data_IF_864496945748
#
_entry.id   IF_864496945748
#
_cell.length_a   1.000
_cell.length_b   1.000
_cell.length_c   1.000
_cell.angle_alpha   90.00
_cell.angle_beta   90.00
_cell.angle_gamma   90.00
#
_symmetry.space_group_name_H-M   'P 1'
#
loop_
_entity.id
_entity.type
_entity.pdbx_description
1 polymer ?
#
# COMPACT_ATOMS: atom_id res chain seq x y z
N UNK A 1 27.35 -10.65 -13.66
CA UNK A 1 28.49 -10.71 -11.85
C UNK A 1 27.88 -11.72 -11.35
N UNK A 2 29.00 -12.44 -10.49
CA UNK A 2 28.98 -13.33 -10.03
C UNK A 2 28.56 -12.53 -8.36
N UNK A 3 27.30 -13.18 -7.90
CA UNK A 3 26.92 -12.13 -6.46
C UNK A 3 28.01 -12.81 -5.63
N UNK A 4 28.56 -11.82 -4.84
CA UNK A 4 29.04 -12.64 -3.80
C UNK A 4 28.26 -13.43 -3.11
N UNK A 5 29.37 -14.31 -2.73
CA UNK A 5 28.20 -15.35 -1.37
C UNK A 5 28.50 -14.76 -0.58
N UNK A 6 27.19 -14.69 0.02
CA UNK A 6 26.74 -14.07 1.01
C UNK A 6 26.81 -14.93 2.50
N UNK A 7 27.97 -14.53 3.15
CA UNK A 7 27.87 -14.95 4.79
C UNK A 7 27.07 -15.07 5.42
N UNK A 8 25.89 -16.13 6.18
CA UNK A 8 25.24 -16.35 6.53
C UNK A 8 25.27 -16.89 7.79
N UNK A 9 24.65 -16.65 9.02
CA UNK A 9 25.17 -16.73 10.23
C UNK A 9 24.41 -18.43 10.70
N UNK A 10 23.70 -18.21 11.72
CA UNK A 10 23.78 -19.73 12.37
C UNK A 10 22.28 -20.44 12.02
N UNK A 11 21.19 -19.58 11.50
CA UNK A 11 19.91 -19.56 11.38
C UNK A 11 18.74 -20.20 9.87
N UNK A 12 19.44 -21.13 9.54
CA UNK A 12 18.97 -21.43 8.38
C UNK A 12 17.35 -22.26 8.46
N UNK A 13 16.43 -21.71 7.78
CA UNK A 13 14.82 -21.85 7.95
C UNK A 13 14.67 -23.54 8.38
N UNK A 14 15.58 -24.12 8.14
CA UNK A 14 15.25 -25.72 8.78
C UNK A 14 15.40 -25.84 10.69
N UNK A 15 16.10 -24.95 10.84
CA UNK A 15 16.73 -24.82 12.36
C UNK A 15 15.86 -23.77 12.73
N UNK A 16 15.33 -22.47 12.26
CA UNK A 16 14.34 -21.98 12.68
C UNK A 16 12.79 -22.33 13.13
N UNK A 17 12.78 -22.98 11.96
CA UNK A 17 11.36 -24.12 12.38
C UNK A 17 11.29 -25.21 13.17
N UNK A 18 12.29 -25.78 13.50
CA UNK A 18 12.79 -26.68 14.84
C UNK A 18 13.06 -26.41 16.05
N UNK A 19 14.08 -25.25 16.18
CA UNK A 19 14.15 -24.74 17.54
C UNK A 19 13.49 -23.35 17.85
N UNK A 20 12.80 -22.70 16.88
CA UNK A 20 12.11 -21.35 17.25
C UNK A 20 10.58 -21.37 17.24
N UNK A 21 10.56 -21.31 16.30
CA UNK A 21 8.95 -21.60 15.02
C UNK A 21 8.40 -22.37 15.51
N UNK A 22 8.63 -23.81 16.10
CA UNK A 22 8.39 -25.26 16.63
C UNK A 22 7.43 -25.84 15.82
N UNK A 23 7.20 -27.27 16.46
CA UNK A 23 6.21 -28.05 15.23
C UNK A 23 5.05 -28.37 15.12
N UNK A 24 4.30 -26.85 16.05
CA UNK A 24 2.94 -26.85 16.42
C UNK A 24 2.60 -26.00 17.03
N UNK A 25 1.20 -25.57 17.54
CA UNK A 25 1.06 -24.16 17.68
C UNK A 25 1.20 -24.07 19.52
N UNK A 26 1.23 -25.27 20.08
CA UNK A 26 1.88 -25.32 21.33
C UNK A 26 3.36 -25.19 21.58
N UNK A 27 4.11 -25.12 20.83
CA UNK A 27 6.08 -24.96 20.80
C UNK A 27 6.07 -24.23 20.22
N UNK A 28 5.28 -23.36 19.34
CA UNK A 28 5.58 -22.06 18.68
C UNK A 28 5.76 -20.70 19.38
N UNK A 29 6.98 -20.41 18.91
CA UNK A 29 7.67 -19.12 19.45
C UNK A 29 7.75 -18.01 18.73
N UNK A 30 8.47 -17.07 18.86
CA UNK A 30 8.81 -15.86 18.22
C UNK A 30 10.38 -15.65 17.73
N UNK A 31 10.68 -15.51 16.65
CA UNK A 31 12.12 -15.58 16.22
C UNK A 31 12.96 -13.76 16.76
N UNK A 32 14.03 -13.47 17.32
CA UNK A 32 14.46 -12.34 17.36
C UNK A 32 14.69 -11.85 16.24
N UNK A 33 14.70 -10.45 16.20
CA UNK A 33 14.71 -9.50 14.98
C UNK A 33 16.32 -10.12 14.38
N UNK A 34 17.12 -10.36 14.62
CA UNK A 34 18.07 -10.89 13.90
C UNK A 34 17.88 -12.53 13.23
N UNK A 35 17.00 -13.32 13.88
CA UNK A 35 16.62 -14.17 13.61
C UNK A 35 15.94 -13.91 12.27
N UNK A 36 14.70 -13.57 12.14
CA UNK A 36 13.87 -12.86 11.43
C UNK A 36 15.03 -12.32 9.82
N UNK A 37 15.60 -11.07 10.08
CA UNK A 37 16.39 -10.67 9.46
C UNK A 37 17.46 -11.69 8.50
N UNK A 38 18.17 -12.37 9.31
CA UNK A 38 18.77 -13.65 8.44
C UNK A 38 18.07 -14.56 7.56
N UNK A 39 16.09 -14.78 8.10
CA UNK A 39 15.66 -15.86 7.56
C UNK A 39 15.46 -14.78 6.22
N UNK A 40 15.27 -13.91 6.12
CA UNK A 40 14.16 -12.98 4.89
C UNK A 40 15.95 -12.81 4.14
N UNK A 41 16.69 -12.52 4.51
CA UNK A 41 18.17 -12.35 3.48
C UNK A 41 18.22 -13.58 2.75
N UNK A 42 18.51 -15.30 3.42
CA UNK A 42 18.17 -16.19 2.83
C UNK A 42 17.38 -16.50 1.82
N UNK A 43 15.69 -15.95 2.40
CA UNK A 43 15.12 -16.19 1.08
C UNK A 43 15.04 -15.61 -0.21
N UNK A 44 15.97 -14.06 0.01
CA UNK A 44 16.04 -13.47 -1.18
C UNK A 44 17.19 -13.63 -1.56
N UNK A 45 17.87 -14.40 -1.05
CA UNK A 45 19.02 -15.48 -1.88
C UNK A 45 18.90 -16.22 -2.62
N UNK A 46 17.49 -16.67 -2.06
CA UNK A 46 17.01 -17.76 -3.23
C UNK A 46 17.54 -19.16 -2.58
N UNK A 47 18.33 -19.49 -1.42
CA UNK A 47 18.69 -20.32 -0.59
C UNK A 47 17.76 -21.87 -0.22
N UNK A 48 16.61 -21.39 0.06
CA UNK A 48 15.97 -22.31 0.64
C UNK A 48 15.08 -22.85 -0.49
N UNK A 49 14.79 -24.40 -0.24
CA UNK A 49 14.15 -25.38 -1.82
C UNK A 49 13.04 -24.79 -1.21
N UNK A 50 11.79 -25.26 -2.64
CA UNK A 50 10.51 -24.72 -2.39
C UNK A 50 9.75 -25.36 -1.33
N UNK A 51 10.15 -26.72 -0.62
CA UNK A 51 9.20 -27.46 0.19
C UNK A 51 9.78 -27.12 1.71
N UNK A 52 10.99 -26.39 1.92
CA UNK A 52 11.53 -25.82 3.53
C UNK A 52 10.83 -24.14 3.26
N UNK A 53 10.98 -23.50 2.00
CA UNK A 53 10.15 -22.01 2.08
C UNK A 53 9.01 -21.94 2.36
N UNK A 54 8.06 -22.91 1.47
CA UNK A 54 6.46 -22.86 1.73
C UNK A 54 5.99 -23.65 3.47
N UNK A 55 6.76 -24.51 4.06
CA UNK A 55 6.92 -24.82 5.39
C UNK A 55 6.92 -23.42 6.37
N UNK A 56 8.13 -23.13 5.72
CA UNK A 56 8.62 -21.46 6.92
C UNK A 56 7.45 -20.99 7.00
N UNK A 57 6.60 -20.43 5.47
CA UNK A 57 5.73 -19.22 5.40
C UNK A 57 4.32 -19.88 6.01
N UNK A 58 4.00 -20.71 6.00
CA UNK A 58 2.76 -21.45 6.75
C UNK A 58 2.91 -21.60 8.17
N UNK A 59 4.20 -21.96 8.52
CA UNK A 59 4.49 -21.57 10.26
C UNK A 59 4.31 -20.49 10.65
N UNK A 60 4.85 -19.30 9.79
CA UNK A 60 4.80 -18.09 10.22
C UNK A 60 3.61 -17.52 10.04
N UNK A 61 2.79 -17.70 8.98
CA UNK A 61 1.33 -17.31 9.04
C UNK A 61 0.81 -17.78 10.47
N UNK A 62 0.48 -19.21 10.37
CA UNK A 62 -0.04 -19.85 11.54
C UNK A 62 0.15 -19.31 13.04
N UNK A 63 1.54 -19.16 13.23
CA UNK A 63 1.82 -18.55 14.63
C UNK A 63 1.34 -17.10 14.67
N UNK A 64 1.45 -16.62 13.49
CA UNK A 64 1.39 -14.73 13.46
C UNK A 64 2.85 -14.41 13.98
N UNK A 65 3.16 -13.61 12.82
CA UNK A 65 4.37 -12.64 12.73
C UNK A 65 4.16 -11.56 14.29
N UNK A 66 4.87 -10.93 14.74
CA UNK A 66 4.75 -9.99 16.44
C UNK A 66 5.53 -9.18 15.10
N UNK A 67 5.56 -7.77 15.74
CA UNK A 67 6.30 -6.68 15.00
C UNK A 67 7.43 -6.49 14.85
N UNK A 68 8.58 -7.38 15.80
CA UNK A 68 9.82 -7.36 16.02
C UNK A 68 9.99 -8.06 14.91
N UNK A 69 9.52 -9.46 14.37
CA UNK A 69 9.54 -10.09 13.22
C UNK A 69 9.61 -9.59 11.93
N UNK A 70 7.92 -8.67 11.79
CA UNK A 70 7.47 -8.08 11.11
C UNK A 70 9.25 -6.68 9.99
N UNK A 71 9.60 -6.14 11.24
CA UNK A 71 10.21 -4.88 11.17
C UNK A 71 11.93 -5.66 10.57
N UNK A 72 11.74 -6.72 11.07
CA UNK A 72 13.47 -7.71 10.89
C UNK A 72 13.18 -7.86 8.97
N UNK A 73 11.75 -8.33 9.28
CA UNK A 73 11.65 -8.43 7.23
C UNK A 73 11.46 -7.29 6.67
N UNK A 74 11.31 -6.01 7.16
CA UNK A 74 10.87 -5.22 6.54
C UNK A 74 12.15 -4.49 6.11
N UNK A 75 13.24 -4.28 7.29
CA UNK A 75 14.43 -3.43 7.23
C UNK A 75 15.32 -4.96 6.03
N UNK A 76 15.16 -5.75 6.23
CA UNK A 76 16.04 -6.62 4.94
C UNK A 76 15.24 -6.18 3.54
N UNK A 77 14.28 -6.22 3.35
CA UNK A 77 13.73 -5.72 2.21
C UNK A 77 14.30 -4.65 1.56
N UNK A 78 13.80 -3.37 2.32
CA UNK A 78 14.52 -2.46 2.15
C UNK A 78 16.15 -2.58 1.75
N UNK A 79 16.46 -3.18 2.35
CA UNK A 79 18.60 -3.03 2.24
C UNK A 79 18.55 -3.95 1.43
N UNK A 80 18.06 -4.66 1.03
CA UNK A 80 18.79 -5.61 -0.17
C UNK A 80 17.60 -5.89 -1.32
N UNK A 81 16.70 -5.00 -1.33
CA UNK A 81 15.79 -5.58 -2.64
C UNK A 81 14.88 -3.98 -3.12
N UNK A 82 14.75 -3.31 -2.17
CA UNK A 82 13.66 -1.74 -2.54
C UNK A 82 14.78 -0.78 -2.78
N UNK A 83 14.58 -0.40 -4.52
CA UNK A 83 15.18 0.36 -4.49
C UNK A 83 14.50 2.14 -4.44
N UNK A 84 15.00 2.77 -3.82
CA UNK A 84 14.39 4.12 -3.86
C UNK A 84 14.64 5.06 -4.55
N UNK A 85 14.08 6.36 -4.67
CA UNK A 85 13.89 7.19 -5.95
C UNK A 85 13.33 8.28 -4.83
N UNK A 86 13.68 9.41 -4.39
CA UNK A 86 12.80 10.39 -4.17
C UNK A 86 12.84 11.18 -4.48
N UNK A 87 10.96 11.80 -4.65
CA UNK A 87 10.87 12.76 -5.49
C UNK A 87 11.30 14.18 -4.63
N UNK A 88 11.43 15.10 -5.01
CA UNK A 88 11.85 16.43 -4.41
C UNK A 88 10.36 17.10 -4.01
N UNK A 89 9.68 16.59 -4.19
CA UNK A 89 8.41 16.83 -3.66
C UNK A 89 7.93 15.77 -2.63
N UNK A 90 7.83 16.23 -1.48
CA UNK A 90 7.31 15.14 -0.23
C UNK A 90 5.83 14.53 -0.33
N UNK A 91 5.97 13.32 -1.09
CA UNK A 91 4.27 13.14 -0.89
C UNK A 91 3.59 11.99 -0.13
N UNK A 92 2.39 12.17 0.06
CA UNK A 92 1.97 10.82 0.68
C UNK A 92 2.18 9.92 0.34
N UNK A 93 2.45 8.27 0.54
CA UNK A 93 2.32 7.08 0.39
C UNK A 93 1.18 6.83 0.39
N UNK A 94 1.01 6.26 -0.67
CA UNK A 94 -0.29 5.05 -0.09
C UNK A 94 -0.21 3.52 -0.50
N UNK A 95 0.49 2.84 0.41
CA UNK A 95 0.67 1.51 0.80
C UNK A 95 -0.57 0.40 0.52
N UNK A 96 -1.82 0.95 -0.67
CA UNK A 96 -2.74 -0.01 -0.50
C UNK A 96 -2.70 -1.50 -0.97
N UNK A 97 -3.52 -2.20 -0.09
CA UNK A 97 -3.51 -3.69 -0.36
C UNK A 97 -3.16 -4.18 -1.68
N UNK A 98 -2.57 -4.45 -2.23
CA UNK A 98 -1.74 -5.35 -3.25
C UNK A 98 -2.77 -6.41 -3.31
N UNK A 99 -3.54 -6.87 -2.80
CA UNK A 99 -4.63 -8.14 -3.56
C UNK A 99 -5.92 -7.18 -4.21
N UNK A 100 -5.82 -5.99 -4.05
CA UNK A 100 -7.04 -5.71 -5.30
C UNK A 100 -8.56 -5.77 -4.68
N UNK A 101 -9.45 -5.16 -5.55
CA UNK A 101 -10.48 -5.27 -5.48
C UNK A 101 -10.99 -6.11 -6.76
N UNK A 102 -12.47 -7.20 -6.00
CA UNK A 102 -13.15 -7.77 -6.46
C UNK A 102 -14.32 -7.38 -7.58
N UNK A 103 -15.05 -6.36 -6.33
CA UNK A 103 -16.26 -6.22 -6.90
C UNK A 103 -16.67 -4.32 -6.79
N UNK A 104 -16.17 -3.80 -5.85
CA UNK A 104 -15.63 -2.50 -5.54
C UNK A 104 -14.86 -1.77 -6.61
N UNK A 105 -15.44 -0.19 -7.24
CA UNK A 105 -14.58 0.38 -7.84
C UNK A 105 -13.34 0.77 -6.89
N UNK A 106 -12.09 0.93 -7.78
CA UNK A 106 -10.44 1.03 -7.22
C UNK A 106 -11.01 2.52 -7.57
N UNK A 107 -10.84 3.45 -6.21
CA UNK A 107 -11.06 4.44 -6.10
C UNK A 107 -9.81 5.69 -5.65
N UNK A 108 -8.93 5.05 -5.47
CA UNK A 108 -7.88 5.16 -4.99
C UNK A 108 -6.84 6.36 -5.74
N UNK A 109 -6.83 5.97 -7.26
CA UNK A 109 -6.31 6.90 -8.35
C UNK A 109 -6.82 8.04 -8.09
N UNK A 110 -8.40 8.08 -8.63
CA UNK A 110 -8.96 9.50 -9.28
C UNK A 110 -8.61 10.19 -7.55
N UNK A 111 -8.73 9.60 -6.22
CA UNK A 111 -8.75 10.52 -5.52
C UNK A 111 -7.38 10.84 -5.00
N UNK A 112 -6.13 10.75 -5.47
CA UNK A 112 -4.75 10.68 -5.35
C UNK A 112 -4.66 12.15 -6.66
N UNK A 113 -5.32 11.55 -7.64
CA UNK A 113 -5.40 12.99 -8.76
C UNK A 113 -5.98 14.37 -8.18
N UNK A 114 -7.22 13.81 -7.62
CA UNK A 114 -7.93 14.88 -6.87
C UNK A 114 -7.23 15.60 -5.87
N UNK A 115 -5.97 15.08 -5.03
CA UNK A 115 -5.67 15.40 -4.10
C UNK A 115 -3.62 16.24 -4.88
N UNK A 116 -3.47 15.37 -5.97
CA UNK A 116 -2.59 16.21 -6.55
C UNK A 116 -2.78 17.53 -7.17
N UNK A 117 -4.01 17.60 -7.65
CA UNK A 117 -4.19 18.86 -8.16
C UNK A 117 -4.96 19.96 -7.54
N UNK A 118 -5.06 19.48 -5.91
CA UNK A 118 -4.98 20.75 -4.87
C UNK A 118 -3.54 21.09 -4.33
N UNK A 119 -2.55 20.06 -5.00
CA UNK A 119 -1.28 20.33 -4.65
C UNK A 119 -0.45 19.81 -3.51
N UNK A 120 -1.12 18.63 -2.91
CA UNK A 120 -0.40 17.51 -2.20
C UNK A 120 -0.36 16.44 -2.84
N UNK A 121 0.79 15.77 -3.25
CA UNK A 121 1.56 15.05 -4.35
C UNK A 121 1.37 13.65 -3.23
N UNK A 122 1.05 12.61 -4.39
CA UNK A 122 0.47 11.51 -4.31
C UNK A 122 1.60 10.16 -4.93
N UNK A 123 1.79 9.51 -3.59
CA UNK A 123 2.59 8.17 -4.48
C UNK A 123 1.58 6.84 -4.40
N UNK A 124 1.26 6.45 -5.13
CA UNK A 124 0.96 4.66 -5.19
C UNK A 124 1.73 3.70 -5.71
N UNK A 125 1.79 2.22 -5.12
CA UNK A 125 2.79 1.56 -5.76
C UNK A 125 1.79 0.00 -5.58
N UNK A 126 2.24 -0.25 -7.03
CA UNK A 126 1.96 -2.17 -6.48
C UNK A 126 2.55 -2.89 -7.75
N UNK A 127 2.28 -3.90 -7.95
CA UNK A 127 2.74 -5.34 -8.78
C UNK A 127 1.55 -5.40 -10.02
N UNK A 128 1.52 -6.15 -10.65
CA UNK A 128 0.40 -6.55 -11.47
C UNK A 128 -0.83 -7.34 -11.45
N UNK A 129 0.20 -8.54 -10.02
CA UNK A 129 -1.55 -9.12 -9.33
C UNK A 129 -0.49 -9.84 -8.15
N UNK A 130 -1.22 -9.50 -7.10
CA UNK A 130 -0.50 -10.72 -5.52
C UNK A 130 -1.11 -12.64 -5.61
N UNK A 131 -0.06 -12.85 -5.66
CA UNK A 131 -0.36 -14.47 -5.64
C UNK A 131 -1.64 -14.43 -4.95
N UNK A 132 -2.13 -15.59 -5.07
CA UNK A 132 -3.57 -15.95 -4.14
C UNK A 132 -4.47 -15.09 -4.55
N UNK A 133 -4.96 -13.41 -4.71
CA UNK A 133 -5.86 -12.81 -5.31
C UNK A 133 -6.01 -12.20 -6.15
N UNK A 134 -5.09 -11.96 -7.11
CA UNK A 134 -5.07 -11.87 -9.00
C UNK A 134 -6.33 -11.22 -8.98
N UNK A 135 -6.83 -9.80 -8.13
CA UNK A 135 -7.63 -9.01 -8.15
C UNK A 135 -6.89 -7.70 -9.11
N UNK A 136 -8.14 -6.50 -9.33
CA UNK A 136 -7.73 -5.29 -9.90
C UNK A 136 -7.19 -4.44 -8.70
N UNK A 137 -5.68 -4.20 -9.29
CA UNK A 137 -4.55 -3.04 -8.17
C UNK A 137 -4.69 -1.86 -9.28
N UNK A 138 -4.01 -0.76 -8.55
CA UNK A 138 -4.05 0.19 -8.87
C UNK A 138 -3.38 0.63 -10.20
N UNK A 139 -2.48 -0.67 -10.32
CA UNK A 139 -1.84 -0.77 -11.98
C UNK A 139 -2.68 -0.68 -13.33
N UNK A 140 -3.66 -1.66 -13.27
CA UNK A 140 -4.59 -2.28 -13.97
C UNK A 140 -5.06 -1.11 -14.18
N UNK A 141 -5.83 -0.12 -13.40
CA UNK A 141 -6.93 0.86 -13.43
C UNK A 141 -5.97 2.08 -14.28
N UNK A 142 -4.20 2.41 -13.82
CA UNK A 142 -3.41 3.35 -14.59
C UNK A 142 -3.35 2.63 -15.86
N UNK A 143 -3.12 1.72 -16.60
CA UNK A 143 -3.23 1.35 -17.74
C UNK A 143 -3.96 1.57 -18.38
N UNK A 144 -5.20 1.46 -17.73
CA UNK A 144 -6.77 1.62 -18.61
C UNK A 144 -6.58 3.68 -18.85
N UNK A 145 -6.61 4.04 -17.89
CA UNK A 145 -6.59 5.39 -18.31
C UNK A 145 -5.59 5.58 -18.82
N UNK A 146 -4.51 5.09 -19.52
CA UNK A 146 -3.50 5.36 -20.51
C UNK A 146 -2.22 5.77 -20.14
N UNK A 147 -2.25 5.79 -18.69
CA UNK A 147 -0.89 6.50 -18.07
C UNK A 147 0.03 5.17 -18.05
N UNK A 148 1.06 5.61 -18.44
CA UNK A 148 2.61 5.18 -18.36
C UNK A 148 3.19 4.02 -16.51
N UNK A 149 2.97 2.66 -16.31
CA UNK A 149 3.26 1.95 -15.48
C UNK A 149 4.63 1.08 -15.03
N UNK A 150 5.41 1.23 -16.14
CA UNK A 150 6.23 0.22 -16.50
C UNK A 150 7.67 0.93 -16.32
N UNK A 151 7.88 2.05 -15.33
CA UNK A 151 8.60 3.09 -15.39
C UNK A 151 9.75 2.62 -14.03
N UNK A 152 11.24 2.81 -14.21
CA UNK A 152 12.19 2.93 -13.59
C UNK A 152 11.75 3.30 -12.07
N UNK A 153 12.51 3.58 -10.99
CA UNK A 153 11.82 4.72 -9.64
C UNK A 153 12.42 5.95 -9.91
N UNK A 154 13.23 6.05 -10.32
CA UNK A 154 13.84 7.51 -11.08
C UNK A 154 12.58 8.45 -11.61
N UNK A 155 12.12 7.38 -12.95
CA UNK A 155 11.32 7.94 -13.54
C UNK A 155 9.89 7.98 -12.89
N UNK A 156 9.36 7.09 -12.04
CA UNK A 156 8.32 7.52 -10.98
C UNK A 156 8.71 8.88 -10.13
N UNK A 157 9.93 8.96 -9.85
CA UNK A 157 9.89 10.07 -8.98
C UNK A 157 9.56 11.26 -9.80
N UNK A 158 10.60 11.47 -10.69
CA UNK A 158 10.69 12.39 -12.10
C UNK A 158 8.58 12.82 -12.47
N UNK A 159 8.00 11.69 -12.28
CA UNK A 159 6.41 11.77 -12.65
C UNK A 159 5.66 12.65 -11.22
N UNK A 160 5.97 12.36 -10.44
CA UNK A 160 5.84 13.13 -9.28
C UNK A 160 6.12 14.39 -8.84
N UNK A 161 7.13 14.76 -9.34
CA UNK A 161 7.83 15.97 -9.66
C UNK A 161 7.60 17.31 -10.52
N UNK A 162 6.69 16.14 -12.10
CA UNK A 162 6.12 16.93 -12.83
C UNK A 162 4.81 17.33 -12.55
N UNK A 163 3.68 15.79 -12.13
CA UNK A 163 2.45 16.16 -12.12
C UNK A 163 1.86 16.13 -11.11
N UNK A 164 2.56 16.16 -9.76
CA UNK A 164 1.77 15.75 -8.37
C UNK A 164 1.51 14.54 -7.74
N UNK A 165 1.23 13.54 -8.72
CA UNK A 165 1.35 12.21 -8.94
C UNK A 165 1.93 11.10 -9.26
N UNK A 166 2.35 9.97 -8.67
CA UNK A 166 3.29 9.11 -9.07
C UNK A 166 3.07 7.83 -9.44
N UNK A 167 3.42 6.55 -9.99
CA UNK A 167 3.12 5.15 -9.58
C UNK A 167 4.70 4.39 -9.45
N UNK A 168 4.88 4.08 -8.46
CA UNK A 168 6.07 2.55 -8.73
C UNK A 168 5.80 1.50 -8.61
N UNK A 169 6.19 0.56 -9.65
CA UNK A 169 5.86 -0.60 -9.94
C UNK A 169 6.69 -1.57 -9.24
N UNK A 170 5.92 -2.07 -8.40
CA UNK A 170 6.78 -3.49 -7.47
C UNK A 170 7.90 -4.22 -8.37
N UNK A 171 7.88 -4.69 -9.40
CA UNK A 171 9.29 -5.81 -10.11
C UNK A 171 10.16 -4.83 -10.21
N UNK A 172 10.21 -3.12 -10.81
CA UNK A 172 11.35 -2.54 -10.70
C UNK A 172 11.96 -1.96 -9.67
N UNK A 173 10.58 -1.33 -8.54
CA UNK A 173 11.57 -0.80 -7.14
C UNK A 173 11.74 -2.27 -5.86
N UNK A 174 11.09 -3.35 -6.40
CA UNK A 174 11.41 -4.37 -5.84
C UNK A 174 11.35 -5.90 -6.04
N UNK A 175 12.48 -5.71 -6.72
CA UNK A 175 12.94 -7.08 -7.89
C UNK A 175 13.01 -8.34 -6.95
N UNK A 176 13.87 -8.28 -5.56
CA UNK A 176 13.83 -9.61 -4.90
C UNK A 176 12.50 -10.45 -4.51
N UNK A 177 11.39 -9.13 -4.09
CA UNK A 177 9.69 -9.51 -3.46
C UNK A 177 9.40 -9.86 -4.93
N UNK A 178 9.34 -9.17 -6.26
CA UNK A 178 8.84 -9.85 -7.35
C UNK A 178 9.24 -11.24 -7.51
N UNK A 179 10.58 -11.41 -7.64
CA UNK A 179 11.33 -12.82 -7.82
C UNK A 179 10.52 -14.16 -6.51
N UNK A 180 10.09 -13.63 -5.68
CA UNK A 180 9.11 -14.63 -5.41
C UNK A 180 7.96 -15.00 -5.13
N UNK A 181 7.70 -14.59 -6.57
CA UNK A 181 5.99 -14.56 -6.82
C UNK A 181 5.49 -15.68 -7.25
N UNK A 182 6.02 -16.62 -8.34
CA UNK A 182 5.98 -18.42 -8.46
C UNK A 182 5.68 -19.07 -7.21
N UNK A 183 7.14 -18.48 -6.33
CA UNK A 183 6.54 -19.64 -4.81
C UNK A 183 5.77 -18.94 -4.24
N UNK A 184 4.95 -17.68 -4.09
CA UNK A 184 3.94 -17.22 -3.11
C UNK A 184 2.60 -18.08 -4.18
N UNK A 185 2.43 -17.94 -5.68
CA UNK A 185 1.62 -18.44 -5.86
C UNK A 185 1.30 -20.19 -5.98
N UNK A 186 2.29 -21.03 -6.34
CA UNK A 186 2.20 -22.58 -5.54
C UNK A 186 1.74 -22.67 -4.20
N UNK A 187 2.69 -21.47 -3.56
CA UNK A 187 2.01 -21.53 -1.74
C UNK A 187 0.36 -21.63 -1.93
N UNK A 188 -0.27 -21.07 -2.86
CA UNK A 188 -1.77 -20.78 -2.65
C UNK A 188 -1.98 -19.61 -1.31
N UNK A 189 -1.84 -19.66 -0.31
CA UNK A 189 -1.90 -18.66 0.92
C UNK A 189 -1.31 -17.54 1.23
N UNK A 190 -1.75 -16.20 1.81
CA UNK A 190 -0.94 -15.04 1.92
C UNK A 190 0.37 -15.50 2.75
N UNK A 191 1.20 -15.11 3.07
CA UNK A 191 2.78 -15.18 3.68
C UNK A 191 2.70 -13.54 4.34
N UNK A 192 3.76 -13.58 5.63
CA UNK A 192 4.34 -12.27 5.84
C UNK A 192 4.47 -11.43 4.89
N UNK A 193 5.26 -11.34 3.32
CA UNK A 193 5.32 -10.31 2.74
C UNK A 193 4.41 -9.86 1.86
N UNK A 194 2.98 -10.40 1.91
CA UNK A 194 1.65 -9.70 1.91
C UNK A 194 1.46 -8.55 2.62
N UNK A 195 1.64 -8.47 3.77
CA UNK A 195 2.07 -7.24 4.94
C UNK A 195 3.14 -6.60 4.67
N UNK A 196 4.54 -6.66 4.24
CA UNK A 196 5.27 -5.96 4.25
C UNK A 196 5.55 -5.10 3.28
N UNK A 197 5.36 -5.75 1.81
CA UNK A 197 5.06 -5.02 0.75
C UNK A 197 4.43 -3.61 0.50
N UNK A 198 3.76 -4.00 1.50
CA UNK A 198 2.31 -2.25 1.82
C UNK A 198 3.31 -1.04 1.91
N UNK A 199 4.43 -1.61 2.75
CA UNK A 199 4.98 -0.45 3.54
C UNK A 199 6.34 -0.45 2.84
N UNK A 200 6.16 -0.92 1.51
CA UNK A 200 7.87 -0.81 1.11
C UNK A 200 8.60 0.52 0.50
N UNK A 201 7.65 1.59 0.65
CA UNK A 201 8.26 2.91 0.95
C UNK A 201 9.12 3.23 -0.66
N UNK A 202 8.93 3.41 -1.59
CA UNK A 202 9.95 3.37 -2.39
C UNK A 202 10.18 5.29 -2.66
N UNK A 203 8.98 5.92 -2.41
CA UNK A 203 9.66 7.26 -2.63
C UNK A 203 10.14 8.28 -0.95
N UNK A 204 10.42 6.92 -0.04
CA UNK A 204 11.02 7.51 1.22
C UNK A 204 10.43 8.57 1.70
N UNK A 205 8.79 8.60 1.62
CA UNK A 205 7.43 9.52 2.28
C UNK A 205 7.32 9.50 3.60
N UNK A 206 6.97 10.84 4.04
CA UNK A 206 7.14 11.01 5.53
C UNK A 206 5.97 10.87 5.90
N UNK A 207 4.76 10.41 4.96
CA UNK A 207 3.43 9.88 5.04
C UNK A 207 2.92 9.09 4.70
N UNK A 208 2.19 8.04 5.30
CA UNK A 208 1.84 6.49 4.72
C UNK A 208 0.18 6.62 5.25
N UNK A 209 -0.21 6.20 3.95
CA UNK A 209 -1.99 5.78 4.27
C UNK A 209 -1.87 4.54 3.77
N UNK A 210 -2.50 3.63 4.61
CA UNK A 210 -2.47 2.10 4.45
C UNK A 210 -4.11 1.63 4.66
N UNK A 211 -4.25 0.25 5.11
CA UNK A 211 -5.35 -0.35 4.84
C UNK A 211 -5.48 -1.63 6.15
N UNK A 212 -6.49 -2.14 6.63
CA UNK A 212 -6.64 -3.17 8.02
C UNK A 212 -7.61 -3.75 7.46
N UNK A 213 -8.20 -4.84 7.76
CA UNK A 213 -9.35 -5.71 8.33
C UNK A 213 -9.99 -5.41 9.68
N UNK A 214 -8.77 -5.57 10.37
CA UNK A 214 -9.20 -5.33 12.04
C UNK A 214 -8.10 -4.41 12.86
N UNK A 215 -8.70 -3.49 13.53
CA UNK A 215 -7.70 -2.51 14.21
C UNK A 215 -6.53 -3.16 14.76
N UNK A 216 -6.57 -4.26 15.24
CA UNK A 216 -5.19 -5.15 16.06
C UNK A 216 -4.27 -5.59 14.52
N UNK A 217 -4.68 -5.04 13.37
CA UNK A 217 -3.42 -5.18 12.03
C UNK A 217 -3.12 -4.01 12.28
N UNK A 218 -3.90 -2.87 12.36
CA UNK A 218 -3.47 -1.63 11.88
C UNK A 218 -2.39 -1.40 13.43
N UNK A 219 -2.33 -1.73 14.41
CA UNK A 219 -1.78 -1.28 15.58
C UNK A 219 -0.73 -1.86 14.90
N UNK A 220 -0.54 -3.35 14.19
CA UNK A 220 0.64 -4.41 14.17
C UNK A 220 1.53 -3.42 13.13
N UNK A 221 0.37 -3.05 12.14
CA UNK A 221 1.31 -2.47 11.19
C UNK A 221 2.76 -0.99 11.86
N UNK A 222 1.72 -0.20 13.14
CA UNK A 222 2.12 0.75 13.52
C UNK A 222 3.43 -0.03 13.88
N UNK A 223 3.48 -0.52 15.13
CA UNK A 223 4.53 -1.11 16.14
C UNK A 223 5.32 -1.71 15.12
N UNK A 224 4.98 -2.26 13.81
CA UNK A 224 6.43 -2.68 12.79
C UNK A 224 6.90 -1.18 12.52
N UNK A 225 6.29 -0.23 11.89
CA UNK A 225 6.98 0.82 11.50
C UNK A 225 7.81 1.31 12.48
N UNK A 226 7.66 1.48 13.75
CA UNK A 226 8.36 2.07 15.01
C UNK A 226 9.65 0.97 15.44
N UNK A 227 9.75 -0.08 14.93
CA UNK A 227 10.56 -0.90 15.14
C UNK A 227 11.51 -1.02 14.12
N UNK A 228 10.79 -0.44 12.91
CA UNK A 228 12.27 -0.81 11.55
C UNK A 228 13.17 0.82 12.22
N UNK A 229 14.07 -0.02 11.62
CA UNK A 229 15.02 0.70 11.23
C UNK A 229 15.00 2.00 10.06
N UNK A 230 14.18 1.47 9.02
CA UNK A 230 14.14 1.61 7.35
C UNK A 230 12.96 2.50 7.18
N UNK A 231 12.19 2.56 7.91
CA UNK A 231 10.87 3.60 8.31
C UNK A 231 10.74 4.43 8.64
N UNK A 232 11.33 5.87 8.34
CA UNK A 232 10.85 7.26 8.84
C UNK A 232 9.73 7.83 9.10
N UNK A 233 8.93 6.78 8.73
CA UNK A 233 7.13 7.82 9.02
C UNK A 233 7.45 8.55 9.85
N UNK A 234 6.43 10.28 9.68
CA UNK A 234 6.23 11.05 10.59
C UNK A 234 4.96 10.49 10.76
N UNK A 235 3.87 10.16 9.89
CA UNK A 235 2.26 9.79 10.13
C UNK A 235 1.98 8.79 9.65
N UNK A 236 1.10 7.86 10.09
CA UNK A 236 0.39 6.55 9.72
C UNK A 236 -0.60 6.87 9.41
N UNK A 237 -1.85 6.55 8.44
CA UNK A 237 -3.09 6.60 8.77
C UNK A 237 -3.34 5.11 7.93
N UNK A 238 -4.49 4.07 8.60
CA UNK A 238 -4.80 2.85 7.96
C UNK A 238 -6.44 3.12 8.02
N UNK A 239 -6.91 2.47 6.88
CA UNK A 239 -8.77 2.35 6.84
C UNK A 239 -8.77 1.45 7.02
N UNK A 240 -10.51 1.30 7.68
CA UNK A 240 -10.58 -0.21 7.47
C UNK A 240 -11.94 -0.11 6.48
N UNK A 241 -11.30 0.15 4.99
CA UNK A 241 -11.63 0.36 3.77
C UNK A 241 -12.96 -0.51 2.66
N UNK A 242 -13.45 -0.32 1.96
CA UNK A 242 -14.19 -1.71 1.06
C UNK A 242 -13.06 -2.74 0.54
N UNK A 243 -13.37 -3.49 0.51
CA UNK A 243 -12.22 -4.99 0.49
C UNK A 243 -10.69 -4.67 0.72
N UNK A 244 -10.76 -3.75 2.03
CA UNK A 244 -9.18 -3.87 2.76
C UNK A 244 -8.71 -2.85 2.01
N UNK A 245 -8.69 -2.00 0.92
CA UNK A 245 -8.25 -0.88 0.45
C UNK A 245 -8.38 0.24 1.34
N UNK A 246 -6.99 1.32 0.75
CA UNK A 246 -6.54 2.52 1.61
C UNK A 246 -8.16 3.54 1.23
N UNK A 247 -9.16 3.31 1.48
CA UNK A 247 -10.34 4.01 0.90
C UNK A 247 -11.70 4.32 2.40
N UNK A 248 -11.97 5.27 2.27
CA UNK A 248 -13.60 5.52 2.85
C UNK A 248 -14.18 4.61 1.97
N UNK A 249 -14.93 3.61 3.09
CA UNK A 249 -16.40 2.92 2.34
C UNK A 249 -17.41 4.31 2.76
N UNK A 250 -18.92 3.71 2.60
CA UNK A 250 -19.97 3.73 2.49
C UNK A 250 -20.26 4.12 3.98
N UNK A 251 -21.25 3.89 4.88
CA UNK A 251 -21.34 4.47 6.21
C UNK A 251 -20.78 5.10 6.93
N UNK A 252 -19.87 3.82 7.53
CA UNK A 252 -18.71 4.03 8.52
C UNK A 252 -17.62 3.83 8.20
N UNK A 253 -16.37 4.12 8.65
CA UNK A 253 -15.22 3.92 8.05
C UNK A 253 -14.38 3.91 9.37
N UNK A 254 -13.75 2.59 9.74
CA UNK A 254 -13.04 2.92 11.15
C UNK A 254 -11.41 3.23 10.59
N UNK A 255 -10.91 4.48 11.36
CA UNK A 255 -9.39 4.50 11.03
C UNK A 255 -8.74 4.57 12.28
N UNK A 256 -7.16 4.27 11.83
CA UNK A 256 -6.51 4.18 13.07
C UNK A 256 -5.33 5.02 12.36
N UNK A 257 -5.21 5.79 13.19
CA UNK A 257 -3.89 7.02 13.10
C UNK A 257 -2.80 7.06 14.36
N UNK A 258 -1.43 7.48 13.86
CA UNK A 258 -0.75 7.51 14.66
C UNK A 258 0.36 8.81 13.72
N UNK A 259 1.28 9.54 14.84
CA UNK A 259 1.83 10.09 14.93
C UNK A 259 3.38 9.96 15.47
N UNK A 260 4.26 10.16 15.13
CA UNK A 260 5.80 10.04 15.88
C UNK A 260 5.70 10.41 16.96
N UNK A 261 5.69 9.83 18.10
CA UNK A 261 6.25 9.56 19.12
C UNK A 261 4.91 9.84 20.26
N UNK A 262 4.09 9.72 19.45
CA UNK A 262 2.33 9.43 19.96
C UNK A 262 2.03 7.88 20.28
N UNK A 263 1.08 7.76 21.26
CA UNK A 263 -0.02 6.55 20.81
C UNK A 263 -1.02 6.08 19.35
N UNK A 264 -0.93 5.38 19.43
CA UNK A 264 -2.18 5.37 18.23
C UNK A 264 -3.35 5.34 18.75
N UNK A 265 -4.10 6.38 18.04
CA UNK A 265 -5.53 6.69 18.19
C UNK A 265 -6.31 6.38 17.72
N UNK A 266 -7.81 5.46 17.56
CA UNK A 266 -8.60 5.42 16.57
C UNK A 266 -9.79 6.00 16.54
N UNK A 267 -10.35 6.13 15.31
CA UNK A 267 -12.09 6.45 15.64
C UNK A 267 -12.69 6.78 14.07
N UNK A 268 -13.81 7.19 14.19
CA UNK A 268 -14.94 6.81 12.89
C UNK A 268 -15.05 7.98 11.78
N UNK A 269 -15.35 7.66 10.61
CA UNK A 269 -15.68 8.79 9.50
C UNK A 269 -16.95 8.30 9.24
N UNK A 270 -18.05 8.87 9.43
CA UNK A 270 -19.40 8.50 8.95
C UNK A 270 -19.43 9.22 7.58
N UNK A 271 -20.11 9.17 6.42
CA UNK A 271 -20.32 9.47 5.16
C UNK A 271 -21.24 10.41 5.55
N UNK A 272 -22.13 9.77 6.02
CA UNK A 272 -23.83 10.89 6.16
C UNK A 272 -23.33 12.45 7.05
N UNK A 273 -22.14 12.44 7.92
CA UNK A 273 -21.87 13.94 8.36
C UNK A 273 -20.92 14.44 7.07
N UNK A 274 -20.57 13.91 6.62
CA UNK A 274 -20.02 15.14 5.04
C UNK A 274 -21.36 14.88 4.00
N UNK A 275 -22.67 14.45 4.06
CA UNK A 275 -23.58 14.81 3.26
C UNK A 275 -24.00 13.98 2.30
N UNK A 276 -22.93 12.60 2.67
CA UNK A 276 -22.86 11.40 1.46
C UNK A 276 -23.68 10.69 1.98
N UNK A 277 -25.02 10.33 1.76
CA UNK A 277 -26.33 9.23 2.10
C UNK A 277 -25.54 8.20 0.91
N UNK A 278 -24.78 7.00 1.49
CA UNK A 278 -24.37 5.97 0.49
C UNK A 278 -24.30 4.57 1.24
N UNK A 279 -24.61 3.76 0.69
CA UNK A 279 -24.13 2.28 0.88
C UNK A 279 -23.43 1.10 0.03
N UNK A 280 -22.70 0.49 0.30
CA UNK A 280 -21.67 -0.21 -0.44
C UNK A 280 -21.94 -0.77 -1.71
N UNK A 281 -23.13 -0.98 -2.19
CA UNK A 281 -23.83 -1.39 -3.28
C UNK A 281 -23.87 -0.30 -3.94
N UNK A 282 -23.55 0.86 -3.50
CA UNK A 282 -23.23 2.24 -4.61
C UNK A 282 -21.93 2.51 -5.24
N UNK A 283 -20.85 1.53 -4.97
CA UNK A 283 -19.60 1.59 -5.51
C UNK A 283 -19.52 0.56 -5.75
N UNK A 284 -20.56 -0.41 -6.08
CA UNK A 284 -19.62 -1.51 -6.44
C UNK A 284 -19.98 -1.18 -8.39
N UNK A 285 -19.58 -2.40 -9.01
CA UNK A 285 -18.94 -2.27 -10.37
C UNK A 285 -19.18 -3.83 -11.07
N UNK A 286 -19.17 -3.93 -12.41
CA UNK A 286 -19.44 -4.82 -12.97
C UNK A 286 -17.60 -5.56 -13.03
N UNK A 287 -17.22 -4.90 -14.15
CA UNK A 287 -15.34 -4.59 -14.57
C UNK A 287 -14.62 -4.14 -13.44
N UNK A 288 -14.46 -4.19 -12.92
CA UNK A 288 -13.56 -3.18 -11.69
C UNK A 288 -12.44 -2.82 -12.15
N UNK A 289 -11.36 -3.15 -13.24
CA UNK A 289 -10.83 -1.86 -14.08
C UNK A 289 -11.15 -1.40 -14.86
N UNK A 290 -12.00 -1.81 -16.08
CA UNK A 290 -12.33 -1.09 -16.98
C UNK A 290 -13.98 0.59 -16.59
N UNK A 291 -14.61 -0.19 -15.59
CA UNK A 291 -15.34 0.94 -14.70
C UNK A 291 -14.77 1.57 -13.82
N UNK A 292 -13.48 1.67 -13.13
CA UNK A 292 -13.17 2.34 -12.61
C UNK A 292 -12.34 3.55 -13.11
N UNK A 293 -11.97 3.02 -14.48
CA UNK A 293 -10.63 3.93 -15.03
C UNK A 293 -11.84 5.00 -15.66
N UNK A 294 -13.16 4.66 -16.49
CA UNK A 294 -14.06 5.28 -16.72
C UNK A 294 -14.88 6.50 -16.00
N UNK A 295 -15.25 5.72 -14.58
CA UNK A 295 -15.56 6.90 -13.34
C UNK A 295 -14.40 7.53 -13.03
N UNK A 296 -13.35 7.55 -12.89
CA UNK A 296 -12.57 8.61 -12.36
C UNK A 296 -12.43 9.24 -13.72
N UNK A 297 -12.05 9.34 -15.25
CA UNK A 297 -11.91 9.90 -15.87
C UNK A 297 -13.53 10.79 -16.19
N UNK A 298 -14.51 10.41 -15.82
CA UNK A 298 -15.83 11.04 -15.74
C UNK A 298 -15.94 12.08 -14.31
N UNK A 299 -15.40 11.64 -13.55
CA UNK A 299 -15.77 12.66 -12.03
C UNK A 299 -14.82 13.74 -12.46
N UNK A 300 -13.42 13.27 -13.38
CA UNK A 300 -12.04 14.53 -12.92
C UNK A 300 -12.41 15.75 -14.32
N UNK A 301 -13.33 15.00 -14.90
CA UNK A 301 -13.79 15.85 -16.29
C UNK A 301 -14.73 16.68 -15.61
N UNK A 302 -15.26 16.50 -14.23
CA UNK A 302 -16.77 17.36 -13.53
C UNK A 302 -18.03 16.63 -14.50
N UNK A 303 -17.83 15.64 -15.24
CA UNK A 303 -19.20 14.95 -16.05
C UNK A 303 -20.32 14.12 -14.71
N UNK A 304 -19.67 13.83 -13.83
CA UNK A 304 -20.06 13.14 -12.54
C UNK A 304 -20.66 13.88 -11.06
N UNK A 305 -21.69 13.48 -10.67
CA UNK A 305 -22.47 14.40 -9.80
C UNK A 305 -23.03 12.95 -8.96
N UNK A 306 -22.50 11.86 -8.35
CA UNK A 306 -23.21 10.85 -7.77
C UNK A 306 -21.78 10.16 -6.77
N UNK A 307 -22.42 9.59 -6.24
CA UNK A 307 -21.89 8.36 -4.74
C UNK A 307 -20.31 7.96 -5.22
N UNK A 308 -19.83 8.33 -6.55
CA UNK A 308 -18.55 8.02 -7.14
C UNK A 308 -17.43 9.20 -6.72
N UNK A 309 -18.45 10.30 -7.53
CA UNK A 309 -17.79 11.51 -7.62
C UNK A 309 -17.62 12.17 -5.52
N UNK A 310 -18.70 11.98 -5.00
CA UNK A 310 -18.26 12.09 -3.97
C UNK A 310 -17.54 11.40 -3.27
N UNK A 311 -17.11 10.22 -3.26
CA UNK A 311 -15.98 8.77 -2.72
C UNK A 311 -14.50 9.66 -2.97
N UNK A 312 -14.60 9.91 -4.53
CA UNK A 312 -13.10 10.39 -5.01
C UNK A 312 -12.71 11.66 -4.49
N UNK A 313 -13.98 12.47 -3.88
CA UNK A 313 -13.78 14.38 -3.60
C UNK A 313 -13.05 13.75 -1.51
N UNK A 314 -13.89 12.95 -1.04
CA UNK A 314 -13.65 12.42 -0.02
C UNK A 314 -11.91 11.75 0.61
N UNK A 315 -11.98 11.18 -0.43
CA UNK A 315 -11.38 10.22 -0.08
C UNK A 315 -9.72 10.94 -0.39
N UNK A 316 -9.64 11.71 -1.56
CA UNK A 316 -8.80 13.17 -1.97
C UNK A 316 -8.78 14.02 -0.68
N UNK A 317 -9.71 14.43 0.18
CA UNK A 317 -9.30 15.66 0.92
C UNK A 317 -8.88 14.66 1.86
N UNK A 318 -8.99 13.45 2.41
CA UNK A 318 -8.20 12.68 3.24
C UNK A 318 -6.95 12.41 3.06
N UNK A 319 -5.95 12.38 1.53
CA UNK A 319 -4.83 12.75 1.71
C UNK A 319 -4.43 13.88 1.48
N UNK A 320 -5.24 15.20 1.59
CA UNK A 320 -4.66 16.43 1.71
C UNK A 320 -4.38 16.72 3.35
N UNK A 321 -5.24 15.31 4.22
CA UNK A 321 -5.68 15.77 5.46
C UNK A 321 -3.97 15.09 6.18
N UNK A 322 -4.13 13.79 5.25
CA UNK A 322 -3.18 13.07 6.12
C UNK A 322 -1.53 13.85 5.83
N UNK A 323 -1.20 14.79 4.72
CA UNK A 323 -0.12 15.46 4.79
C UNK A 323 -0.08 16.88 5.46
N UNK A 324 -1.20 17.30 6.12
CA UNK A 324 -1.53 18.60 7.35
C UNK A 324 -1.56 19.43 6.22
N UNK A 325 -1.99 19.41 4.56
CA UNK A 325 -2.18 20.78 3.82
C UNK A 325 -3.23 20.99 3.92
N UNK A 326 -4.46 20.95 4.88
CA UNK A 326 -5.66 21.12 5.53
C UNK A 326 -5.76 20.61 6.53
N UNK A 327 -6.23 22.10 7.45
CA UNK A 327 -6.92 21.78 8.45
C UNK A 327 -8.11 20.60 9.69
N UNK A 328 -8.67 20.47 8.36
CA UNK A 328 -9.79 19.33 8.41
C UNK A 328 -10.11 18.87 7.25
N UNK A 329 -11.01 17.49 7.29
CA UNK A 329 -11.88 16.77 6.57
C UNK A 329 -12.63 17.86 5.28
N UNK A 330 -13.29 18.37 6.03
CA UNK A 330 -14.08 19.94 5.46
C UNK A 330 -13.64 20.59 4.37
N UNK A 331 -12.66 21.02 5.23
CA UNK A 331 -11.58 22.47 4.27
C UNK A 331 -10.99 20.96 3.07
N UNK A 332 -10.54 20.12 3.18
CA UNK A 332 -9.99 19.20 2.02
C UNK A 332 -10.91 18.91 0.85
N UNK A 333 -12.35 18.29 1.44
CA UNK A 333 -13.21 18.06 0.50
C UNK A 333 -14.24 19.64 -0.13
N UNK A 334 -13.95 20.61 0.15
CA UNK A 334 -14.16 22.16 -0.76
C UNK A 334 -13.43 22.05 -1.41
N UNK A 335 -11.90 21.70 -1.26
CA UNK A 335 -10.54 22.27 -1.75
C UNK A 335 -11.28 20.82 -3.11
N UNK A 336 -11.10 19.77 -2.64
CA UNK A 336 -11.49 18.46 -3.79
C UNK A 336 -12.19 18.70 -4.61
N UNK A 337 -13.81 19.30 -4.65
CA UNK A 337 -14.83 19.70 -5.13
C UNK A 337 -14.13 20.70 -6.14
N UNK A 338 -13.66 21.54 -5.60
CA UNK A 338 -13.14 23.18 -6.33
C UNK A 338 -12.58 22.31 -7.45
N UNK A 339 -11.36 21.64 -7.33
CA UNK A 339 -10.38 21.30 -8.46
C UNK A 339 -11.34 20.58 -9.46
N UNK A 340 -11.86 19.70 -8.65
CA UNK A 340 -12.64 18.99 -10.00
C UNK A 340 -13.73 19.63 -10.76
N UNK A 341 -14.04 20.56 -10.04
CA UNK A 341 -15.24 21.61 -10.90
C UNK A 341 -14.36 23.10 -11.68
N UNK A 342 -13.52 22.90 -11.73
CA UNK A 342 -12.50 23.73 -12.64
C UNK A 342 -11.34 23.72 -13.45
N UNK A 343 -11.71 22.21 -13.18
CA UNK A 343 -10.97 21.19 -14.58
C UNK A 343 -9.61 20.89 -14.06
N UNK A 344 -9.02 21.24 -12.98
CA UNK A 344 -7.33 21.42 -12.68
C UNK A 344 -7.34 20.07 -12.35
N UNK A 345 -8.35 18.87 -12.07
CA UNK A 345 -8.04 17.51 -11.63
C UNK A 345 -7.80 16.58 -12.80
N UNK A 346 -8.61 17.57 -14.39
CA UNK A 346 -8.33 16.61 -15.00
C UNK A 346 -7.12 17.00 -15.90
N UNK A 347 -6.66 17.96 -15.83
CA UNK A 347 -5.05 18.51 -16.37
C UNK A 347 -4.23 17.43 -15.75
N UNK A 348 -4.52 17.57 -14.76
CA UNK A 348 -3.58 15.93 -13.64
C UNK A 348 -3.46 14.82 -14.82
N UNK A 349 -4.72 14.18 -14.80
CA UNK A 349 -4.70 13.48 -15.62
C UNK A 349 -4.14 13.75 -16.84
N UNK A 350 -4.23 14.39 -17.80
CA UNK A 350 -3.87 14.74 -19.14
C UNK A 350 -2.40 15.04 -19.00
N UNK A 351 -1.17 15.54 -18.20
CA UNK A 351 -0.25 15.45 -17.79
C UNK A 351 0.66 14.05 -17.46
N UNK A 352 -0.48 13.49 -16.79
CA UNK A 352 -0.09 11.89 -16.61
C UNK A 352 0.07 11.14 -17.90
N UNK A 353 -0.95 11.48 -18.99
CA UNK A 353 -1.12 10.65 -20.11
C UNK A 353 0.46 11.15 -21.19
N UNK A 354 0.34 12.49 -20.68
CA UNK A 354 1.79 13.03 -21.87
C UNK A 354 2.80 12.59 -21.45
N UNK A 355 3.31 12.45 -20.23
CA UNK A 355 4.61 12.07 -19.46
C UNK A 355 4.85 10.50 -19.94
#
# INVERSE_FOLDING_TARGET
>A
MAQASQEFGEWPLKRLMTDVVGSGPKSADDMSREQAREAFQRILAGEPDATTLGAFWLANRWKRNNPEELAGYTDVMREESVVTAEPEADPVDCGANYDGKHSSAVLGVGAGLVAAAAGTPVVVHSGDRVPTQKATAYKHVLDELGIRTDLEPEESANMVDETGFGFYYQPAFNPGVHDLYDRRDQMGVRTFVNTIETVGNPANADVHLGSFYHLAFAKKLTDLIRESDHLDYSRAIFFQGMEGYDDIRPGYTKVAEWNDGAELEDYEIETAEYGMEMENEDLEVDDVTADSATITEAVLAGERDDHFADAIALNGAFRMYAREDVDSLEDGLEQARDVIADGSAEAVLEDLRAF
#
